data_IF_934607539613
#
_entry.id   IF_934607539613
#
_cell.length_a   1.000
_cell.length_b   1.000
_cell.length_c   1.000
_cell.angle_alpha   90.00
_cell.angle_beta   90.00
_cell.angle_gamma   90.00
#
_symmetry.space_group_name_H-M   'P 1'
#
loop_
_entity.id
_entity.type
_entity.pdbx_description
1 polymer ?
#
# COMPACT_ATOMS: atom_id res chain seq x y z
N UNK A 1 -11.42 -19.14 -6.56
CA UNK A 1 -11.10 -17.34 -6.23
C UNK A 1 -11.60 -16.98 -7.74
N UNK A 2 -12.66 -15.79 -7.64
CA UNK A 2 -12.57 -15.16 -9.03
C UNK A 2 -12.12 -14.04 -9.40
N UNK A 3 -11.81 -15.04 -10.65
CA UNK A 3 -10.82 -14.50 -11.90
C UNK A 3 -10.74 -12.67 -12.22
N UNK A 4 -11.86 -12.41 -11.78
CA UNK A 4 -11.97 -10.66 -11.83
C UNK A 4 -11.15 -9.91 -10.69
N UNK A 5 -10.74 -10.66 -9.54
CA UNK A 5 -10.40 -10.20 -8.45
C UNK A 5 -8.91 -10.44 -8.75
N UNK A 6 -8.20 -11.21 -9.97
CA UNK A 6 -6.92 -11.26 -10.40
C UNK A 6 -6.55 -10.21 -11.13
N UNK A 7 -7.57 -9.39 -12.25
CA UNK A 7 -7.26 -8.35 -12.74
C UNK A 7 -6.52 -7.24 -12.36
N UNK A 8 -5.93 -7.04 -11.44
CA UNK A 8 -5.61 -5.78 -11.15
C UNK A 8 -3.70 -5.89 -10.60
N UNK A 9 -4.06 -7.13 -10.24
CA UNK A 9 -2.41 -7.20 -10.01
C UNK A 9 -1.48 -7.84 -11.04
N UNK A 10 -0.42 -7.32 -11.28
CA UNK A 10 0.88 -7.70 -12.24
C UNK A 10 1.44 -9.48 -12.39
N UNK A 11 1.53 -9.72 -13.28
CA UNK A 11 2.37 -10.97 -13.71
C UNK A 11 3.44 -11.37 -12.43
N UNK A 12 4.45 -10.37 -12.16
CA UNK A 12 5.32 -10.63 -10.98
C UNK A 12 4.74 -10.83 -9.84
N UNK A 13 3.38 -9.86 -9.48
CA UNK A 13 3.01 -10.36 -8.05
C UNK A 13 2.83 -11.43 -7.95
N UNK A 14 1.43 -11.92 -9.03
CA UNK A 14 0.99 -12.91 -9.19
C UNK A 14 2.12 -14.59 -9.17
N UNK A 15 2.91 -14.27 -9.72
CA UNK A 15 3.88 -15.06 -9.93
C UNK A 15 4.53 -15.68 -8.19
N UNK A 16 4.86 -14.39 -7.53
CA UNK A 16 5.11 -14.54 -6.24
C UNK A 16 4.12 -14.97 -5.08
N UNK A 17 3.16 -14.89 -5.23
CA UNK A 17 1.79 -15.51 -4.33
C UNK A 17 2.02 -16.74 -4.60
N UNK A 18 2.21 -17.34 -6.15
CA UNK A 18 1.99 -18.89 -6.25
C UNK A 18 3.31 -19.66 -6.03
N UNK A 19 4.23 -19.01 -5.94
CA UNK A 19 5.63 -19.70 -5.37
C UNK A 19 5.32 -19.73 -3.85
N UNK A 20 4.45 -19.18 -3.08
CA UNK A 20 4.59 -19.15 -1.78
C UNK A 20 5.49 -18.06 -1.32
N UNK A 21 5.63 -17.01 -1.79
CA UNK A 21 6.45 -15.45 -1.42
C UNK A 21 5.73 -15.06 -0.03
N UNK A 22 6.74 -14.76 0.83
CA UNK A 22 6.82 -14.25 1.99
C UNK A 22 5.89 -12.59 1.70
N UNK A 23 5.27 -12.32 2.95
CA UNK A 23 4.64 -10.60 3.04
C UNK A 23 5.49 -9.47 2.19
N UNK A 24 7.01 -9.38 2.85
CA UNK A 24 7.83 -8.67 2.31
C UNK A 24 8.36 -8.59 1.21
N UNK A 25 8.18 -9.86 0.22
CA UNK A 25 8.34 -10.03 -0.71
C UNK A 25 7.56 -9.24 -1.43
N UNK A 26 6.19 -9.75 -1.27
CA UNK A 26 5.29 -9.66 -2.20
C UNK A 26 4.95 -7.75 -1.88
N UNK A 27 4.69 -7.70 -1.20
CA UNK A 27 4.84 -5.85 -0.66
C UNK A 27 5.69 -5.36 -1.42
N UNK A 28 6.90 -5.72 -1.42
CA UNK A 28 8.70 -4.80 -2.38
C UNK A 28 7.96 -4.68 -3.47
N UNK A 29 7.76 -6.10 -4.09
CA UNK A 29 7.30 -6.24 -5.36
C UNK A 29 5.81 -4.93 -5.94
N UNK A 30 4.89 -5.39 -5.16
CA UNK A 30 3.83 -4.32 -5.11
C UNK A 30 4.27 -2.93 -5.22
N UNK A 31 5.25 -2.36 -4.04
CA UNK A 31 5.50 -0.82 -3.74
C UNK A 31 6.32 -0.39 -4.81
N UNK A 32 6.97 -1.21 -5.58
CA UNK A 32 8.03 -0.89 -6.58
C UNK A 32 7.20 -0.24 -7.47
N UNK A 33 6.38 -1.03 -8.01
CA UNK A 33 5.46 -1.25 -9.22
C UNK A 33 4.56 0.36 -9.10
N UNK A 34 4.35 0.82 -7.82
CA UNK A 34 3.00 1.68 -7.71
C UNK A 34 3.98 3.37 -7.31
N UNK A 35 5.42 2.73 -6.10
CA UNK A 35 5.78 4.18 -6.17
C UNK A 35 7.03 5.07 -6.77
N UNK A 36 7.81 4.09 -7.57
CA UNK A 36 9.20 4.05 -8.13
C UNK A 36 10.03 4.31 -6.77
N UNK A 37 11.23 4.58 -7.22
CA UNK A 37 12.53 4.63 -6.33
C UNK A 37 13.23 5.68 -6.75
N UNK A 38 12.78 7.29 -5.84
CA UNK A 38 13.44 8.06 -6.27
C UNK A 38 15.08 8.48 -5.00
N UNK A 39 15.99 8.77 -5.66
CA UNK A 39 16.95 8.85 -5.09
C UNK A 39 17.50 10.55 -5.02
N UNK A 40 16.49 11.07 -5.16
CA UNK A 40 16.89 12.91 -5.44
C UNK A 40 14.78 13.07 -4.66
N UNK A 41 14.92 13.62 -3.65
CA UNK A 41 13.68 14.46 -3.27
C UNK A 41 12.62 15.41 -3.93
N UNK A 42 11.40 14.53 -3.86
CA UNK A 42 10.60 15.32 -5.18
C UNK A 42 9.15 15.64 -4.43
N UNK A 43 8.27 16.36 -4.29
CA UNK A 43 7.13 16.84 -3.83
C UNK A 43 6.03 15.76 -4.36
N UNK A 44 5.30 15.20 -3.77
CA UNK A 44 4.26 13.76 -3.82
C UNK A 44 2.78 15.17 -4.57
N UNK A 45 1.42 14.56 -4.95
CA UNK A 45 0.19 15.27 -5.16
C UNK A 45 -0.28 15.90 -3.90
N UNK A 46 0.19 15.77 -2.42
CA UNK A 46 -0.19 16.78 -1.61
C UNK A 46 0.91 17.74 -1.60
N UNK A 47 2.17 17.93 -1.93
CA UNK A 47 2.83 19.19 -1.47
C UNK A 47 3.49 18.16 -0.73
N UNK A 48 3.85 17.51 -0.13
CA UNK A 48 4.97 16.78 0.56
C UNK A 48 6.50 16.40 0.12
N UNK A 49 7.31 16.48 0.72
CA UNK A 49 8.55 16.36 0.24
C UNK A 49 9.10 14.70 0.68
N UNK A 50 9.22 14.18 -0.28
CA UNK A 50 9.25 12.44 -0.58
C UNK A 50 10.36 12.22 -1.15
N UNK A 51 10.97 11.25 -0.88
CA UNK A 51 11.88 10.77 -1.76
C UNK A 51 12.00 8.98 -1.49
N UNK A 52 13.17 8.19 -1.94
CA UNK A 52 12.98 6.72 -2.55
C UNK A 52 11.61 6.23 -2.72
N UNK A 53 10.96 5.22 -2.20
CA UNK A 53 9.58 4.61 -2.41
C UNK A 53 8.65 5.34 -1.59
N UNK A 54 8.36 6.80 -1.30
CA UNK A 54 7.70 7.47 -0.73
C UNK A 54 7.82 7.49 0.73
N UNK A 55 9.13 7.87 1.00
CA UNK A 55 9.67 8.44 2.33
C UNK A 55 9.31 9.69 2.73
N UNK A 56 8.97 9.97 3.48
CA UNK A 56 8.84 11.61 4.29
C UNK A 56 10.07 11.66 5.44
N UNK A 57 10.40 10.61 5.61
CA UNK A 57 11.23 10.80 6.66
C UNK A 57 12.58 9.99 6.43
N UNK A 58 13.66 10.06 6.79
CA UNK A 58 15.04 9.30 6.43
C UNK A 58 16.25 9.65 7.63
N UNK A 59 16.35 8.70 8.51
CA UNK A 59 17.31 8.67 9.76
C UNK A 59 16.48 9.96 10.85
N UNK A 60 15.29 9.92 10.80
CA UNK A 60 14.48 10.99 11.98
C UNK A 60 14.66 11.88 11.29
N UNK A 61 14.77 12.17 10.11
CA UNK A 61 14.65 13.57 9.80
C UNK A 61 13.82 13.95 8.68
N UNK A 62 12.73 14.89 8.53
CA UNK A 62 12.24 15.45 7.54
C UNK A 62 12.45 15.33 5.80
N UNK A 63 12.23 14.50 5.21
CA UNK A 63 12.66 14.99 3.39
C UNK A 63 12.40 16.54 3.39
N UNK A 64 13.68 17.26 2.91
CA UNK A 64 13.83 18.37 2.63
C UNK A 64 14.06 18.59 1.11
N UNK A 65 14.17 19.88 0.47
CA UNK A 65 14.29 20.25 -0.65
C UNK A 65 15.62 20.26 -1.48
N UNK A 66 15.80 19.21 -1.92
CA UNK A 66 17.57 18.64 -3.09
C UNK A 66 18.06 17.94 -1.63
N UNK A 67 17.27 17.47 -0.93
CA UNK A 67 18.17 15.76 -0.56
C UNK A 67 18.38 15.03 -1.71
N UNK A 68 19.30 14.42 -1.63
CA UNK A 68 19.64 13.42 -2.41
C UNK A 68 20.14 12.66 -1.66
N UNK A 69 20.14 10.95 -1.44
CA UNK A 69 20.68 9.74 -1.25
C UNK A 69 20.94 8.97 -2.37
N UNK A 70 21.88 7.83 -2.32
CA UNK A 70 22.15 6.62 -3.08
C UNK A 70 20.79 5.77 -3.32
N UNK A 71 21.08 4.68 -4.60
CA UNK A 71 20.37 3.65 -4.67
C UNK A 71 20.43 2.79 -3.39
N UNK A 72 21.15 3.05 -3.10
CA UNK A 72 21.82 1.83 -1.78
C UNK A 72 21.00 2.23 -0.36
N UNK A 73 21.36 3.40 -0.03
CA UNK A 73 20.37 3.82 1.14
C UNK A 73 19.24 3.62 1.41
N UNK A 74 18.30 4.36 -0.51
CA UNK A 74 16.86 4.61 -0.96
C UNK A 74 16.46 3.15 -0.92
N UNK A 75 17.05 1.86 -0.83
CA UNK A 75 17.26 0.41 -0.37
C UNK A 75 16.76 0.39 0.59
N UNK A 76 17.39 1.23 1.85
CA UNK A 76 17.50 0.53 3.27
C UNK A 76 16.17 1.26 3.60
N UNK A 77 16.06 2.70 3.40
CA UNK A 77 15.28 3.07 3.79
C UNK A 77 13.97 2.67 3.41
N UNK A 78 13.40 2.15 1.78
CA UNK A 78 12.32 1.05 1.45
C UNK A 78 12.34 -0.10 2.49
N UNK A 79 13.07 -0.87 3.06
CA UNK A 79 13.00 -1.77 3.65
C UNK A 79 12.63 -1.55 5.26
N UNK A 80 13.28 -0.16 5.68
CA UNK A 80 12.61 -0.33 7.20
C UNK A 80 11.35 0.35 7.19
N UNK A 81 10.54 0.97 6.18
CA UNK A 81 9.24 1.81 6.30
C UNK A 81 8.24 -0.23 5.91
N UNK A 82 8.84 -0.35 4.71
CA UNK A 82 8.01 -2.12 4.67
C UNK A 82 7.76 -2.66 5.29
N UNK A 83 9.07 -2.99 6.53
CA UNK A 83 9.07 -3.22 7.86
C UNK A 83 8.00 -3.49 8.70
N UNK A 84 8.10 -1.57 8.86
CA UNK A 84 7.57 -0.80 9.67
C UNK A 84 5.70 -1.28 9.64
N UNK A 85 5.46 -0.87 8.57
CA UNK A 85 4.16 -1.39 7.91
C UNK A 85 3.53 -2.72 8.33
N UNK A 86 4.30 -3.50 8.11
CA UNK A 86 4.03 -5.08 8.47
C UNK A 86 3.95 -5.21 9.92
N UNK A 87 5.00 -4.69 10.78
CA UNK A 87 4.66 -4.63 11.97
C UNK A 87 4.02 -4.18 12.20
N UNK A 88 3.46 -3.18 11.88
CA UNK A 88 1.70 -2.55 11.84
C UNK A 88 1.02 -3.60 12.25
N UNK A 89 0.60 -4.12 11.19
CA UNK A 89 -0.16 -5.18 10.62
C UNK A 89 -0.36 -6.19 11.50
N UNK A 90 0.73 -6.91 12.52
CA UNK A 90 1.10 -7.75 12.86
C UNK A 90 0.46 -7.43 14.35
N UNK A 91 0.72 -5.66 14.76
CA UNK A 91 0.50 -5.67 16.06
C UNK A 91 -1.39 -5.30 16.15
N UNK A 92 -1.55 -4.91 15.04
CA UNK A 92 -2.94 -4.04 15.18
C UNK A 92 -4.09 -5.10 14.53
N UNK A 93 -3.96 -6.02 13.39
CA UNK A 93 -4.91 -6.73 12.80
C UNK A 93 -4.90 -8.16 13.93
N UNK A 94 -6.03 -8.16 13.84
CA UNK A 94 -6.82 -8.92 15.15
C UNK A 94 -7.04 -10.72 14.13
N UNK A 95 -7.33 -10.54 13.26
CA UNK A 95 -8.00 -11.94 12.51
C UNK A 95 -6.71 -12.77 11.68
N UNK A 96 -6.70 -14.17 11.38
CA UNK A 96 -5.43 -14.90 10.86
C UNK A 96 -5.56 -13.80 9.61
N UNK A 97 -4.32 -14.16 9.06
CA UNK A 97 -3.58 -13.52 7.74
C UNK A 97 -2.65 -14.56 6.81
N UNK A 98 -3.15 -14.82 5.77
CA UNK A 98 -2.04 -14.72 4.50
C UNK A 98 -1.47 -13.96 4.27
N UNK A 99 0.07 -14.62 3.91
CA UNK A 99 0.89 -13.43 3.02
C UNK A 99 0.34 -12.56 2.54
N UNK A 100 -0.29 -12.57 1.43
CA UNK A 100 -0.66 -11.66 0.47
C UNK A 100 -1.67 -10.69 1.00
N UNK A 101 -2.50 -11.15 2.22
CA UNK A 101 -3.29 -10.33 2.78
C UNK A 101 -2.54 -9.31 3.53
N UNK A 102 -1.41 -9.89 4.16
CA UNK A 102 -0.66 -8.86 4.98
C UNK A 102 -0.30 -8.20 3.99
N UNK A 103 0.38 -8.16 2.66
CA UNK A 103 0.87 -7.40 2.28
C UNK A 103 -0.08 -6.42 1.40
N UNK A 104 -1.49 -6.56 1.01
CA UNK A 104 -2.48 -5.53 0.73
C UNK A 104 -2.69 -5.06 1.79
N UNK A 105 -2.87 -5.56 3.35
CA UNK A 105 -3.41 -4.82 4.15
C UNK A 105 -1.93 -3.59 4.82
N UNK A 106 -0.69 -4.42 4.50
CA UNK A 106 0.24 -3.43 4.79
C UNK A 106 0.33 -1.71 3.51
N UNK A 107 -0.05 -2.20 2.54
CA UNK A 107 -0.07 -1.27 1.74
C UNK A 107 -0.64 -0.18 1.47
N UNK A 108 -1.84 -0.60 2.20
CA UNK A 108 -3.35 0.01 2.08
C UNK A 108 -3.14 1.40 3.22
N UNK A 109 -3.17 0.50 4.70
CA UNK A 109 -3.60 1.12 5.66
C UNK A 109 -2.47 1.81 6.58
N UNK A 110 -0.90 0.91 6.81
CA UNK A 110 -0.52 1.91 7.29
C UNK A 110 0.59 2.46 6.56
N UNK A 111 0.95 2.00 5.58
CA UNK A 111 2.47 2.83 4.38
C UNK A 111 1.43 3.57 3.81
N UNK A 112 0.33 3.84 2.86
CA UNK A 112 -0.37 4.25 1.85
C UNK A 112 -1.19 5.79 2.73
N UNK A 113 -1.78 5.45 3.50
CA UNK A 113 -3.13 6.18 4.31
C UNK A 113 -2.73 6.86 5.57
N UNK A 114 -1.46 5.83 6.35
CA UNK A 114 -1.18 6.29 7.51
C UNK A 114 -1.65 5.40 8.63
N UNK A 115 -1.15 5.33 9.57
CA UNK A 115 -2.13 4.63 10.85
C UNK A 115 -2.75 5.65 11.34
N UNK A 116 -3.13 6.99 11.41
CA UNK A 116 -3.64 7.74 11.94
C UNK A 116 -4.85 7.87 10.87
N UNK A 117 -5.11 7.70 9.71
CA UNK A 117 -6.11 7.89 8.97
C UNK A 117 -6.67 5.87 9.18
N UNK A 118 -6.04 5.21 8.95
CA UNK A 118 -5.96 3.79 9.21
C UNK A 118 -7.00 3.59 10.79
N UNK A 119 -6.47 3.58 11.51
CA UNK A 119 -7.65 3.58 12.87
C UNK A 119 -8.86 3.48 12.75
N UNK A 120 -9.28 4.73 12.70
CA UNK A 120 -10.74 5.32 12.48
C UNK A 120 -11.85 5.10 11.68
N UNK A 121 -11.12 4.52 10.36
CA UNK A 121 -11.63 3.71 9.03
C UNK A 121 -12.43 2.90 9.30
N UNK A 122 -13.44 2.95 8.18
CA UNK A 122 -14.54 1.82 7.94
C UNK A 122 -13.68 0.26 7.78
N UNK A 123 -12.81 0.47 7.10
CA UNK A 123 -11.94 -0.78 6.78
C UNK A 123 -11.29 -1.84 7.90
N UNK A 124 -10.87 -0.65 8.75
CA UNK A 124 -9.73 -1.28 10.15
C UNK A 124 -11.04 -1.92 11.33
N UNK A 125 -12.49 -1.35 11.04
CA UNK A 125 -13.29 -1.58 11.93
C UNK A 125 -14.23 -2.83 11.40
N UNK A 126 -13.80 -2.86 10.12
CA UNK A 126 -14.79 -4.45 9.30
C UNK A 126 -14.04 -5.39 9.62
N UNK A 127 -12.44 -5.46 9.31
CA UNK A 127 -11.83 -6.55 8.94
C UNK A 127 -11.46 -7.08 10.49
N UNK A 128 -11.45 -6.27 12.07
CA UNK A 128 -11.19 -6.41 12.68
C UNK A 128 -12.51 -7.05 13.32
N UNK A 129 -13.92 -6.93 13.04
CA UNK A 129 -14.94 -7.62 13.15
C UNK A 129 -15.33 -8.77 12.60
N UNK A 130 -13.98 -9.46 11.87
CA UNK A 130 -14.06 -10.43 11.04
C UNK A 130 -15.00 -10.46 9.53
N UNK A 131 -15.49 -9.16 9.29
CA UNK A 131 -15.87 -9.03 8.02
C UNK A 131 -14.76 -8.49 7.05
N UNK A 132 -14.22 -9.49 6.21
CA UNK A 132 -13.63 -9.79 5.07
C UNK A 132 -13.83 -8.68 4.06
N UNK A 133 -14.95 -9.01 3.48
CA UNK A 133 -15.68 -9.16 2.37
C UNK A 133 -15.77 -7.38 2.36
N UNK A 134 -15.99 -6.78 3.63
CA UNK A 134 -17.03 -5.41 3.71
C UNK A 134 -15.43 -4.69 3.94
N UNK A 135 -14.83 -5.47 4.46
CA UNK A 135 -13.50 -4.44 4.70
C UNK A 135 -12.49 -4.00 3.20
N UNK A 136 -12.57 -5.46 2.57
CA UNK A 136 -12.21 -4.59 1.15
C UNK A 136 -12.95 -3.72 0.25
N UNK A 137 -14.50 -4.32 0.19
CA UNK A 137 -14.89 -2.98 -0.04
C UNK A 137 -14.38 -1.71 0.43
N UNK A 138 -14.97 -1.35 1.72
CA UNK A 138 -13.99 -0.33 2.07
C UNK A 138 -12.91 0.21 1.75
N UNK A 139 -11.58 -0.62 1.15
CA UNK A 139 -10.03 -0.03 0.61
C UNK A 139 -11.05 0.84 -0.58
N UNK A 140 -11.84 0.44 -1.26
CA UNK A 140 -11.90 0.91 -2.57
C UNK A 140 -12.43 2.42 -2.49
N UNK A 141 -13.16 3.18 -1.07
CA UNK A 141 -13.46 4.31 -1.06
C UNK A 141 -12.59 5.30 -0.96
N UNK A 142 -11.53 4.65 -0.71
CA UNK A 142 -10.68 5.61 -0.77
C UNK A 142 -9.89 6.01 -2.02
N UNK A 143 -11.03 7.14 -3.10
CA UNK A 143 -10.20 7.33 -4.31
C UNK A 143 -10.27 8.63 -4.65
N UNK A 144 -10.08 9.80 -3.27
CA UNK A 144 -9.72 10.98 -3.44
C UNK A 144 -8.40 11.68 -3.08
N UNK A 145 -7.93 12.26 -3.98
CA UNK A 145 -6.91 13.08 -4.18
C UNK A 145 -7.00 14.56 -3.94
N UNK A 146 -6.25 15.09 -2.74
CA UNK A 146 -6.80 16.33 -2.55
C UNK A 146 -7.94 16.76 -2.35
N UNK A 147 -9.50 16.18 -1.82
CA UNK A 147 -10.60 16.26 -2.35
C UNK A 147 -11.67 16.07 -4.00
N UNK A 148 -10.20 15.57 -4.64
CA UNK A 148 -10.80 15.43 -6.34
C UNK A 148 -11.20 13.83 -6.11
N UNK A 149 -11.67 13.80 -6.67
CA UNK A 149 -12.61 12.24 -7.35
C UNK A 149 -11.14 11.81 -7.90
N UNK A 150 -10.77 10.46 -8.21
CA UNK A 150 -9.80 10.16 -8.83
C UNK A 150 -10.31 9.03 -9.85
N UNK A 151 -12.03 8.74 -10.30
CA UNK A 151 -12.74 7.95 -10.98
C UNK A 151 -12.78 9.21 -12.08
N UNK A 152 -12.66 10.46 -12.13
CA UNK A 152 -12.90 11.30 -12.85
C UNK A 152 -11.69 11.16 -13.70
N UNK A 153 -11.52 10.94 -14.90
CA UNK A 153 -9.80 11.11 -15.69
C UNK A 153 -9.46 12.08 -15.71
N UNK A 154 -10.28 13.11 -15.91
CA UNK A 154 -9.42 14.74 -16.12
C UNK A 154 -8.69 15.21 -14.79
N UNK A 155 -9.24 14.60 -13.74
CA UNK A 155 -8.67 14.75 -12.28
C UNK A 155 -7.05 14.50 -11.94
N UNK A 156 -6.84 13.62 -12.87
CA UNK A 156 -5.00 13.04 -13.37
C UNK A 156 -4.94 12.18 -12.00
N UNK A 157 -5.76 11.54 -11.26
CA UNK A 157 -5.32 10.43 -10.32
C UNK A 157 -5.94 9.46 -10.40
N UNK A 158 -6.39 8.70 -11.59
CA UNK A 158 -7.16 7.55 -12.08
C UNK A 158 -5.88 6.11 -11.40
N UNK A 159 -4.85 6.57 -11.32
CA UNK A 159 -3.76 5.16 -10.46
C UNK A 159 -4.22 5.00 -8.94
N UNK A 160 -5.35 5.99 -8.57
CA UNK A 160 -5.25 5.71 -7.14
C UNK A 160 -6.32 4.76 -6.99
N UNK A 161 -7.58 5.06 -8.24
CA UNK A 161 -8.22 3.55 -8.42
C UNK A 161 -7.91 2.41 -8.23
N UNK A 162 -6.99 1.97 -9.29
CA UNK A 162 -6.41 0.79 -9.75
C UNK A 162 -5.72 0.48 -8.59
N UNK A 163 -4.75 1.15 -7.76
CA UNK A 163 -4.33 0.81 -6.89
C UNK A 163 -4.77 0.39 -5.71
N UNK A 164 -6.51 0.73 -5.47
CA UNK A 164 -7.44 0.38 -4.81
C UNK A 164 -7.87 -0.84 -4.95
N UNK A 165 -8.17 -1.25 -6.04
CA UNK A 165 -8.53 -2.38 -6.53
C UNK A 165 -7.57 -3.46 -6.08
N UNK A 166 -6.05 -3.20 -6.33
CA UNK A 166 -5.17 -4.00 -6.62
C UNK A 166 -4.91 -4.69 -4.86
N UNK A 167 -5.05 -3.54 -3.81
CA UNK A 167 -5.13 -3.70 -2.37
C UNK A 167 -5.94 -4.44 -1.89
N UNK A 168 -7.19 -4.31 -2.62
CA UNK A 168 -8.42 -5.00 -2.32
C UNK A 168 -8.45 -6.25 -2.57
N UNK A 169 -7.45 -6.98 -3.71
CA UNK A 169 -7.37 -7.94 -4.54
C UNK A 169 -6.64 -8.68 -3.38
N UNK A 170 -5.99 -7.56 -3.04
CA UNK A 170 -4.57 -8.99 -2.09
C UNK A 170 -5.30 -9.11 -0.43
N UNK A 171 -5.71 -7.81 -0.41
CA UNK A 171 -6.37 -7.90 0.80
C UNK A 171 -7.52 -9.23 1.10
N UNK A 172 -8.18 -9.75 0.33
CA UNK A 172 -9.26 -10.68 -0.14
C UNK A 172 -9.06 -12.00 -0.84
N UNK A 173 -7.54 -11.77 -1.01
CA UNK A 173 -6.46 -12.94 -1.80
C UNK A 173 -7.73 -13.90 -0.43
N UNK A 174 -7.76 -15.58 -1.87
CA UNK A 174 -8.30 -16.72 -1.26
C UNK A 174 -9.80 -16.75 -0.57
N UNK A 175 -10.12 -15.32 0.01
CA UNK A 175 -11.79 -15.35 0.30
C UNK A 175 -12.77 -15.13 -0.99
N UNK A 176 -13.80 -15.76 -0.97
CA UNK A 176 -14.72 -15.83 -1.89
C UNK A 176 -15.80 -15.05 -1.39
N UNK A 177 -16.10 -14.28 -3.05
CA UNK A 177 -16.81 -12.87 -3.08
C UNK A 177 -17.77 -13.41 -3.84
#
# INVERSE_FOLDING_TARGET
MNTKIRYGLSAAVLALIGAGASAPQILDQFLDEKAGNHTMAYRDGSGIWTICRGATVVDGKTVFPNMKLSKEKCDQVNAIERDKALAWVERNIKVPLTEPQKAGIASFCPYNIGPGKCFPSTFYKRLNAGDRKGACEAIRWWIKDGGRDCRIRSNNCYGQVIRRDQESALTCWGIEQ
#
